data_IF_051305250102
#
_entry.id   IF_051305250102
#
_cell.length_a   1.000
_cell.length_b   1.000
_cell.length_c   1.000
_cell.angle_alpha   90.00
_cell.angle_beta   90.00
_cell.angle_gamma   90.00
#
_symmetry.space_group_name_H-M   'P 1'
#
loop_
_entity.id
_entity.type
_entity.pdbx_description
1 polymer ?
#
# COMPACT_ATOMS: atom_id res chain seq x y z
N UNK A 1 -0.90 -8.49 6.78
CA UNK A 1 -0.79 -10.04 5.83
C UNK A 1 0.77 -10.27 4.94
N UNK A 2 2.02 -9.78 6.02
CA UNK A 2 3.31 -10.53 5.75
C UNK A 2 3.78 -10.62 6.98
N UNK A 3 4.16 -12.36 7.01
CA UNK A 3 4.29 -13.05 8.43
C UNK A 3 5.64 -13.40 8.37
N UNK A 4 6.58 -13.25 9.18
CA UNK A 4 8.14 -13.28 9.41
C UNK A 4 8.44 -15.09 9.96
N UNK A 5 8.54 -16.27 9.09
CA UNK A 5 8.92 -17.38 9.54
C UNK A 5 10.04 -17.28 10.43
N UNK A 6 10.32 -18.59 10.84
CA UNK A 6 11.62 -18.54 11.90
C UNK A 6 13.07 -18.74 11.28
N UNK A 7 13.17 -18.89 9.69
CA UNK A 7 14.26 -18.56 9.20
C UNK A 7 14.25 -17.05 8.92
N UNK A 8 13.56 -16.05 9.15
CA UNK A 8 13.59 -14.73 8.98
C UNK A 8 12.76 -14.59 7.59
N UNK A 9 12.11 -15.66 6.75
CA UNK A 9 11.77 -15.15 5.41
C UNK A 9 10.50 -14.33 5.53
N UNK A 10 10.22 -13.24 4.62
CA UNK A 10 9.00 -12.60 4.78
C UNK A 10 7.68 -13.64 3.59
N UNK A 11 6.44 -13.98 3.99
CA UNK A 11 5.69 -14.93 4.00
C UNK A 11 4.29 -13.67 4.07
N UNK A 12 3.72 -13.64 2.21
CA UNK A 12 2.44 -13.19 1.91
C UNK A 12 1.48 -13.89 2.88
N UNK A 13 0.32 -13.39 3.11
CA UNK A 13 -0.71 -14.42 3.58
C UNK A 13 -2.40 -13.41 3.49
N UNK A 14 -3.30 -14.27 3.77
CA UNK A 14 -5.04 -13.72 3.66
C UNK A 14 -5.45 -13.06 2.15
N UNK A 15 -4.99 -13.56 0.95
CA UNK A 15 -5.04 -12.90 -0.34
C UNK A 15 -6.68 -13.50 -0.37
N UNK A 16 -7.19 -14.38 0.16
CA UNK A 16 -8.53 -14.65 -0.31
C UNK A 16 -9.82 -13.70 0.34
N UNK A 17 -9.44 -12.98 1.34
CA UNK A 17 -10.37 -11.92 2.34
C UNK A 17 -10.41 -10.80 1.54
N UNK A 18 -9.40 -10.51 0.87
CA UNK A 18 -9.32 -9.14 0.28
C UNK A 18 -10.41 -8.60 -0.53
N UNK A 19 -11.42 -9.74 -1.01
CA UNK A 19 -12.64 -9.74 -1.99
C UNK A 19 -13.45 -9.54 -1.11
N UNK A 20 -13.77 -10.34 -0.04
CA UNK A 20 -14.70 -10.15 0.57
C UNK A 20 -15.03 -8.45 1.49
N UNK A 21 -13.52 -8.10 1.90
CA UNK A 21 -13.02 -6.95 2.55
C UNK A 21 -13.78 -5.59 2.29
N UNK A 22 -13.62 -5.75 0.67
CA UNK A 22 -13.68 -4.53 -0.35
C UNK A 22 -15.54 -4.37 -0.07
N UNK A 23 -16.34 -5.41 -0.58
CA UNK A 23 -17.37 -5.56 -0.46
C UNK A 23 -17.95 -4.96 1.07
N UNK A 24 -17.58 -5.76 2.51
CA UNK A 24 -17.74 -5.16 3.25
C UNK A 24 -17.40 -3.80 3.75
N UNK A 25 -16.31 -2.82 2.82
CA UNK A 25 -15.82 -1.67 2.74
C UNK A 25 -16.63 -0.93 2.08
N UNK A 26 -17.24 -1.12 1.32
CA UNK A 26 -18.72 -0.70 0.71
C UNK A 26 -19.71 -0.61 1.61
N UNK A 27 -20.37 -1.57 2.16
CA UNK A 27 -21.18 -1.73 3.20
C UNK A 27 -20.80 -0.88 4.44
N UNK A 28 -19.63 -1.15 5.04
CA UNK A 28 -19.32 -0.35 6.29
C UNK A 28 -19.52 1.15 6.04
N UNK A 29 -19.15 1.51 4.80
CA UNK A 29 -19.29 3.06 4.33
C UNK A 29 -20.45 3.84 4.37
N UNK A 30 -21.39 2.58 3.35
CA UNK A 30 -22.92 3.14 3.76
C UNK A 30 -23.56 2.67 5.05
N UNK A 31 -22.85 2.34 6.16
CA UNK A 31 -23.45 2.03 7.60
C UNK A 31 -22.10 2.91 8.43
N UNK A 32 -22.29 3.72 8.38
CA UNK A 32 -21.35 4.75 9.79
C UNK A 32 -21.05 3.87 10.57
N UNK A 33 -21.24 2.57 11.16
CA UNK A 33 -21.28 1.74 12.48
C UNK A 33 -20.82 0.01 11.75
N UNK A 34 -19.69 0.01 11.82
CA UNK A 34 -19.08 -1.05 11.56
C UNK A 34 -17.39 -1.46 11.72
N UNK A 35 -17.62 -2.67 12.86
CA UNK A 35 -16.35 -2.65 13.75
C UNK A 35 -14.86 -3.42 12.76
N UNK A 36 -15.16 -3.48 11.51
CA UNK A 36 -14.46 -4.65 10.62
C UNK A 36 -13.66 -4.33 9.75
N UNK A 37 -14.02 -2.92 9.04
CA UNK A 37 -13.18 -2.18 7.81
C UNK A 37 -11.97 -1.07 8.41
N UNK A 38 -11.69 -1.34 9.92
CA UNK A 38 -10.75 -0.59 10.71
C UNK A 38 -9.53 -1.10 10.68
N UNK A 39 -8.51 -0.69 9.60
CA UNK A 39 -6.95 -0.92 9.14
C UNK A 39 -6.85 -0.96 7.62
N UNK A 40 -7.47 -1.82 6.55
CA UNK A 40 -6.71 -1.53 5.19
C UNK A 40 -7.31 -0.60 4.48
N UNK A 41 -8.15 0.56 4.87
CA UNK A 41 -8.31 1.41 3.75
C UNK A 41 -7.18 2.28 3.86
N UNK A 42 -6.06 2.09 4.33
CA UNK A 42 -5.12 3.20 4.46
C UNK A 42 -4.17 2.47 3.50
N UNK A 43 -3.95 1.21 2.75
CA UNK A 43 -3.87 1.05 2.07
C UNK A 43 -4.26 0.63 0.67
N UNK A 44 -5.25 1.00 0.63
CA UNK A 44 -6.09 0.94 -0.61
C UNK A 44 -6.27 2.35 -1.74
N UNK A 45 -5.99 1.62 -2.66
CA UNK A 45 -5.73 3.09 -4.23
C UNK A 45 -6.45 3.72 -4.04
N UNK A 46 -6.38 4.49 -4.94
CA UNK A 46 -7.38 6.33 -5.34
C UNK A 46 -8.54 5.90 -6.53
N UNK A 47 -8.66 4.54 -6.76
CA UNK A 47 -9.37 3.85 -8.14
C UNK A 47 -10.64 3.28 -7.37
N UNK A 48 -9.93 3.03 -5.83
CA UNK A 48 -11.39 1.93 -5.43
C UNK A 48 -11.72 2.59 -3.81
N UNK A 49 -11.53 3.88 -4.05
CA UNK A 49 -12.43 4.97 -3.36
C UNK A 49 -13.33 5.37 -4.43
N UNK A 50 -13.03 5.93 -5.35
CA UNK A 50 -13.99 6.37 -5.87
C UNK A 50 -15.34 5.14 -6.39
N UNK A 51 -15.65 4.24 -6.03
CA UNK A 51 -17.07 3.52 -6.17
C UNK A 51 -17.63 2.72 -7.54
N UNK A 52 -18.77 2.01 -6.85
CA UNK A 52 -19.26 0.71 -7.71
C UNK A 52 -18.72 0.77 -8.70
N UNK A 53 -17.82 0.07 -9.37
CA UNK A 53 -17.26 -0.83 -10.02
C UNK A 53 -15.85 -1.13 -9.64
N UNK A 54 -15.08 -0.85 -8.40
CA UNK A 54 -14.22 -1.18 -7.90
C UNK A 54 -13.34 -2.31 -7.74
N UNK A 55 -12.77 -2.52 -8.92
CA UNK A 55 -12.15 -3.85 -8.83
C UNK A 55 -10.62 -4.53 -7.84
N UNK A 56 -10.38 -5.43 -7.70
CA UNK A 56 -8.87 -5.48 -6.70
C UNK A 56 -8.38 -5.88 -7.93
N UNK A 57 -7.18 -5.08 -8.66
CA UNK A 57 -6.93 -5.86 -9.68
C UNK A 57 -4.96 -5.59 -9.43
N UNK A 58 -3.94 -6.13 -9.97
CA UNK A 58 -2.46 -6.27 -9.51
C UNK A 58 -2.18 -4.85 -9.75
N UNK A 59 -2.88 -3.61 -10.25
CA UNK A 59 -2.28 -2.22 -10.01
C UNK A 59 -2.87 -1.92 -8.80
N UNK A 60 -3.79 -2.28 -8.04
CA UNK A 60 -4.33 -1.63 -6.93
C UNK A 60 -3.09 -2.34 -5.84
N UNK A 61 -2.99 -3.82 -6.00
CA UNK A 61 -1.63 -4.19 -5.24
C UNK A 61 -0.61 -3.95 -5.01
N UNK A 62 -0.44 -3.03 -6.20
CA UNK A 62 0.81 -2.55 -6.25
C UNK A 62 1.03 -1.27 -6.11
N UNK A 63 -0.03 -0.29 -5.67
CA UNK A 63 -0.21 0.67 -4.75
C UNK A 63 0.08 0.61 -2.72
N UNK A 64 -0.76 -0.83 -2.92
CA UNK A 64 -0.83 -1.27 -1.29
C UNK A 64 0.71 -1.63 -1.15
N UNK A 65 1.46 -2.17 -1.81
CA UNK A 65 2.91 -2.72 -1.69
C UNK A 65 3.72 -1.21 -1.59
N UNK A 66 3.21 -0.27 -2.07
CA UNK A 66 3.92 1.37 -1.72
C UNK A 66 4.01 1.59 -0.08
N UNK A 67 2.75 1.66 -0.06
CA UNK A 67 2.21 1.53 0.92
C UNK A 67 2.86 0.47 2.29
N UNK A 68 2.99 -0.77 2.05
CA UNK A 68 3.77 -1.81 2.74
C UNK A 68 5.05 -1.04 2.74
N UNK A 69 6.01 -1.10 1.99
CA UNK A 69 7.24 -0.14 1.81
C UNK A 69 7.26 0.95 2.92
N UNK A 70 6.39 2.01 2.80
CA UNK A 70 5.87 3.24 3.78
C UNK A 70 6.34 2.55 5.48
N UNK A 71 5.50 1.51 5.47
CA UNK A 71 5.24 0.55 6.96
C UNK A 71 6.76 0.39 7.26
N UNK A 72 7.49 -0.67 6.60
CA UNK A 72 8.31 -1.19 7.21
C UNK A 72 9.36 -0.27 7.22
N UNK A 73 9.92 0.73 6.11
CA UNK A 73 11.10 1.83 6.69
C UNK A 73 10.59 2.49 7.78
N UNK A 74 9.04 2.84 8.00
CA UNK A 74 9.01 3.53 8.68
C UNK A 74 8.34 3.79 10.63
N UNK A 75 8.17 1.74 10.16
CA UNK A 75 7.47 1.29 11.47
C UNK A 75 6.54 1.99 11.89
N UNK A 76 5.66 2.65 11.04
CA UNK A 76 4.32 3.01 11.06
C UNK A 76 3.23 3.11 10.03
N UNK A 77 1.96 3.37 10.58
CA UNK A 77 0.89 3.19 9.16
C UNK A 77 1.35 3.86 7.99
N UNK A 78 0.75 4.14 6.66
CA UNK A 78 0.79 4.51 5.73
C UNK A 78 -0.61 6.15 6.32
N UNK A 79 -0.35 7.36 6.10
CA UNK A 79 -0.84 8.31 6.47
C UNK A 79 -0.74 8.44 7.91
N UNK A 80 0.21 8.07 9.09
CA UNK A 80 0.18 7.97 10.36
C UNK A 80 -0.46 9.20 11.12
N UNK A 81 0.16 10.16 10.80
CA UNK A 81 -0.63 11.74 10.81
C UNK A 81 -2.04 11.83 10.48
N UNK A 82 -2.92 11.61 10.13
CA UNK A 82 -4.16 11.22 10.02
C UNK A 82 -4.73 10.33 11.18
N UNK A 83 -5.84 11.00 11.79
CA UNK A 83 -6.39 10.67 12.77
C UNK A 83 -7.15 9.67 12.44
N UNK A 84 -8.14 9.90 11.48
CA UNK A 84 -9.23 8.82 11.30
C UNK A 84 -8.86 8.56 10.18
N UNK A 85 -9.71 7.40 9.64
CA UNK A 85 -9.58 6.59 7.88
C UNK A 85 -10.18 7.24 7.24
N UNK A 86 -11.27 7.84 7.30
CA UNK A 86 -11.97 8.88 6.71
C UNK A 86 -11.17 10.56 6.53
N UNK A 87 -10.39 10.63 6.98
CA UNK A 87 -8.86 11.78 6.24
C UNK A 87 -8.46 10.89 5.32
N UNK A 88 -8.39 10.02 6.27
CA UNK A 88 -6.88 9.15 4.32
C UNK A 88 -7.34 8.76 3.35
N UNK A 89 -9.22 8.26 3.43
CA UNK A 89 -10.16 8.64 2.35
C UNK A 89 -9.90 9.82 1.37
N UNK A 90 -10.26 11.08 2.15
CA UNK A 90 -10.47 11.79 1.51
C UNK A 90 -8.88 12.03 0.86
N UNK A 91 -7.98 12.36 1.72
CA UNK A 91 -6.47 12.34 1.44
C UNK A 91 -5.93 11.89 0.07
N UNK A 92 -6.02 10.53 0.54
CA UNK A 92 -5.86 9.69 -1.19
C UNK A 92 -7.06 9.90 -2.22
N UNK A 93 -8.25 10.41 -1.96
CA UNK A 93 -9.28 11.04 -2.95
C UNK A 93 -8.90 12.51 -3.94
N UNK A 94 -8.04 13.00 -3.18
CA UNK A 94 -7.24 14.47 -3.36
C UNK A 94 -5.78 14.10 -4.10
N UNK A 95 -5.50 12.86 -4.25
CA UNK A 95 -4.14 12.51 -4.82
C UNK A 95 -2.84 12.58 -4.00
N UNK A 96 -3.15 12.93 -2.41
CA UNK A 96 -2.26 12.72 -1.53
C UNK A 96 -1.74 11.67 -1.18
N UNK A 97 0.02 11.82 -0.76
CA UNK A 97 0.74 10.49 -0.70
C UNK A 97 0.93 10.86 0.63
N UNK A 98 1.29 9.09 1.40
CA UNK A 98 2.50 8.97 2.53
C UNK A 98 3.21 9.73 2.50
N UNK A 99 3.45 10.12 3.93
CA UNK A 99 4.93 10.94 4.11
C UNK A 99 5.99 9.91 3.92
N UNK A 100 6.87 10.73 3.25
CA UNK A 100 8.48 10.03 2.79
C UNK A 100 8.96 9.36 4.71
N UNK A 101 9.51 8.37 4.50
CA UNK A 101 9.89 7.77 5.35
C UNK A 101 11.27 8.53 6.01
N UNK A 102 12.26 8.73 7.27
CA UNK A 102 13.50 9.55 7.32
C UNK A 102 14.17 8.58 6.45
N UNK A 103 15.52 8.96 6.43
CA UNK A 103 16.68 7.88 5.98
C UNK A 103 16.68 7.27 4.50
N UNK A 104 15.64 7.17 4.00
CA UNK A 104 15.41 6.43 2.72
C UNK A 104 16.11 7.52 1.61
N UNK A 105 17.01 6.48 0.73
CA UNK A 105 17.37 6.91 -0.12
C UNK A 105 16.19 7.25 -1.63
N UNK A 106 16.57 8.54 -1.84
CA UNK A 106 16.00 8.82 -3.52
C UNK A 106 15.62 8.16 -4.66
N UNK A 107 16.47 7.29 -4.90
CA UNK A 107 16.56 6.06 -6.01
C UNK A 107 15.39 5.31 -5.46
N UNK A 108 14.97 4.75 -4.45
CA UNK A 108 13.90 3.59 -3.45
C UNK A 108 12.76 4.67 -3.37
N UNK A 109 12.77 6.05 -2.73
CA UNK A 109 12.00 6.80 -2.73
C UNK A 109 11.05 7.28 -4.44
N UNK A 110 11.72 7.25 -5.12
CA UNK A 110 11.10 7.42 -6.28
C UNK A 110 10.43 6.26 -7.23
N UNK A 111 11.39 5.11 -7.24
CA UNK A 111 10.38 3.62 -7.12
C UNK A 111 9.48 3.79 -6.42
N UNK A 112 8.88 4.31 -5.15
CA UNK A 112 7.68 4.21 -4.15
C UNK A 112 6.78 4.80 -5.09
N UNK A 113 7.67 6.23 -5.45
CA UNK A 113 6.65 7.24 -5.94
C UNK A 113 5.35 6.67 -7.17
N UNK A 114 6.20 5.44 -7.98
CA UNK A 114 5.77 4.69 -9.20
C UNK A 114 4.77 4.14 -8.87
N UNK A 115 4.75 3.69 -7.73
CA UNK A 115 3.78 2.91 -7.17
C UNK A 115 2.64 3.20 -6.96
N UNK A 116 2.30 4.91 -6.40
CA UNK A 116 1.12 5.56 -6.20
C UNK A 116 0.52 6.26 -7.52
N UNK A 117 1.05 5.93 -8.84
CA UNK A 117 0.72 6.68 -9.84
C UNK A 117 -0.95 6.74 -9.94
N UNK A 118 -1.16 7.73 -10.05
CA UNK A 118 -3.08 7.92 -10.43
C UNK A 118 -3.67 7.19 -11.51
N UNK A 119 -3.10 6.95 -12.38
CA UNK A 119 -3.85 6.28 -13.48
C UNK A 119 -3.39 4.89 -13.23
N UNK A 120 -4.09 3.79 -13.14
CA UNK A 120 -3.21 2.34 -12.78
C UNK A 120 -2.41 1.70 -13.61
N UNK A 121 -2.83 1.86 -14.88
CA UNK A 121 -1.55 1.42 -15.96
C UNK A 121 -0.43 1.87 -15.77
N UNK A 122 0.07 3.09 -15.52
CA UNK A 122 1.09 3.95 -15.36
C UNK A 122 2.02 2.97 -14.11
N UNK A 123 1.47 2.53 -13.41
CA UNK A 123 2.50 1.66 -12.17
C UNK A 123 2.88 0.65 -12.99
N UNK A 124 4.28 0.11 -12.08
CA UNK A 124 4.93 -0.94 -12.91
C UNK A 124 4.53 -2.18 -12.23
N UNK A 125 4.64 -3.15 -12.93
CA UNK A 125 4.31 -4.36 -12.48
C UNK A 125 5.24 -5.32 -11.63
N UNK A 126 4.95 -6.31 -10.64
CA UNK A 126 5.56 -6.85 -9.37
C UNK A 126 6.59 -7.01 -10.07
N UNK A 127 7.06 -7.86 -11.14
CA UNK A 127 8.29 -8.17 -12.25
C UNK A 127 9.04 -6.84 -12.12
N UNK A 128 8.57 -5.68 -12.22
CA UNK A 128 9.72 -4.47 -12.89
C UNK A 128 9.93 -3.84 -11.65
N UNK A 129 8.95 -4.05 -10.55
CA UNK A 129 9.68 -3.69 -8.78
C UNK A 129 10.47 -4.61 -8.40
N UNK A 130 10.06 -6.01 -8.71
CA UNK A 130 11.40 -6.83 -8.31
C UNK A 130 13.09 -6.68 -8.67
N UNK A 131 12.55 -6.46 -10.13
CA UNK A 131 14.40 -6.07 -10.76
C UNK A 131 14.81 -5.08 -10.23
N UNK A 132 13.95 -3.44 -10.05
CA UNK A 132 14.65 -2.20 -9.72
C UNK A 132 15.04 -2.85 -8.49
N UNK A 133 14.73 -3.06 -7.64
CA UNK A 133 14.67 -3.52 -6.10
C UNK A 133 16.06 -4.70 -6.10
N UNK A 134 16.06 -5.26 -6.68
CA UNK A 134 17.10 -6.20 -7.12
C UNK A 134 18.44 -5.42 -7.67
N UNK A 135 18.36 -4.83 -8.46
CA UNK A 135 19.48 -4.02 -8.90
C UNK A 135 20.30 -2.91 -7.69
N UNK A 136 18.82 -2.29 -6.91
CA UNK A 136 19.17 -1.42 -6.05
C UNK A 136 19.73 -2.26 -4.54
N UNK A 137 19.57 -4.01 -4.40
CA UNK A 137 20.07 -4.44 -3.65
C UNK A 137 21.42 -4.70 -3.90
N UNK A 138 21.93 -4.79 -5.32
CA UNK A 138 23.16 -5.51 -5.77
C UNK A 138 23.89 -4.01 -5.80
N UNK A 139 23.89 -2.98 -5.89
CA UNK A 139 24.39 -1.66 -5.82
C UNK A 139 25.04 -1.57 -4.67
N UNK A 140 24.29 -2.29 -3.61
CA UNK A 140 24.33 -2.02 -1.73
C UNK A 140 24.92 -3.29 -1.24
N UNK A 141 26.34 -3.75 -1.26
CA UNK A 141 26.54 -4.07 0.19
C UNK A 141 25.91 -3.66 1.21
N UNK A 142 24.82 -4.56 1.54
CA UNK A 142 24.13 -3.79 2.93
C UNK A 142 25.37 -3.82 3.76
N UNK A 143 25.79 -2.75 4.47
CA UNK A 143 26.42 -2.91 5.83
C UNK A 143 25.91 -3.02 7.13
N UNK A 144 26.80 -3.23 7.75
CA UNK A 144 27.57 -4.32 8.39
C UNK A 144 27.30 -5.53 9.08
#
# INVERSE_FOLDING_TARGET
>A
NILISDDGMALLSDFGLAAVQVEVAEISFLTMSGSSAKGTCRWMSHELNLGDDAQLTKASDIWAFGCVLVEVLSGRVPFYELATDMQVILAVSRGDLPSRPPRIRDTLWKIMLRCWALVPSDRPSAGSLLQRLSDLKSDVAFLP
#
